data_IF_882141727380
#
_entry.id   IF_882141727380
#
_cell.length_a   1.000
_cell.length_b   1.000
_cell.length_c   1.000
_cell.angle_alpha   90.00
_cell.angle_beta   90.00
_cell.angle_gamma   90.00
#
_symmetry.space_group_name_H-M   'P 1'
#
loop_
_entity.id
_entity.type
_entity.pdbx_description
1 polymer ?
#
# COMPACT_ATOMS: atom_id res chain seq x y z
N UNK A 1 -6.25 -12.63 36.38
CA UNK A 1 -6.77 -12.48 35.58
C UNK A 1 -5.90 -12.94 34.98
N UNK A 2 -6.34 -14.38 34.16
CA UNK A 2 -5.77 -15.24 33.57
C UNK A 2 -5.49 -14.75 31.96
N UNK A 3 -4.54 -13.81 31.42
CA UNK A 3 -5.10 -13.63 29.83
C UNK A 3 -4.31 -14.84 29.15
N UNK A 4 -5.26 -15.81 28.68
CA UNK A 4 -4.35 -16.72 27.62
C UNK A 4 -3.76 -16.00 26.58
N UNK A 5 -2.88 -16.73 26.05
CA UNK A 5 -1.46 -16.01 25.20
C UNK A 5 -2.56 -15.97 23.85
N UNK A 6 -2.30 -14.95 23.51
CA UNK A 6 -3.49 -14.85 22.10
C UNK A 6 -2.56 -16.04 20.98
N UNK A 7 -2.45 -16.59 20.43
CA UNK A 7 -2.60 -17.58 19.44
C UNK A 7 -1.23 -16.91 18.23
N UNK A 8 -0.54 -17.27 18.13
CA UNK A 8 0.61 -17.08 17.10
C UNK A 8 -0.04 -17.16 15.73
N UNK A 9 0.25 -16.44 14.75
CA UNK A 9 -0.46 -16.81 13.32
C UNK A 9 -0.03 -17.74 12.89
N UNK A 10 1.12 -18.52 12.86
CA UNK A 10 1.77 -19.78 12.24
C UNK A 10 1.12 -21.11 13.07
N UNK A 11 0.11 -20.60 14.26
CA UNK A 11 -0.45 -21.57 14.91
C UNK A 11 -1.91 -21.50 14.34
N UNK A 12 -2.48 -20.49 14.25
CA UNK A 12 -3.46 -20.19 13.47
C UNK A 12 -3.41 -20.89 11.85
N UNK A 13 -2.43 -20.61 10.90
CA UNK A 13 -2.22 -21.09 9.67
C UNK A 13 -2.25 -22.50 9.95
N UNK A 14 -1.13 -23.21 10.89
CA UNK A 14 -1.21 -25.10 11.08
C UNK A 14 -2.42 -25.24 11.14
N UNK A 15 -3.52 -24.92 12.34
CA UNK A 15 -4.46 -24.88 12.93
C UNK A 15 -5.64 -25.06 11.08
N UNK A 16 -5.84 -23.73 10.36
CA UNK A 16 -6.12 -24.24 9.19
C UNK A 16 -5.72 -24.83 7.92
N UNK A 17 -4.44 -25.86 7.93
CA UNK A 17 -4.16 -26.60 7.18
C UNK A 17 -4.49 -27.62 7.53
N UNK A 18 -4.32 -28.30 9.12
CA UNK A 18 -5.21 -29.62 9.58
C UNK A 18 -6.57 -29.68 8.95
N UNK A 19 -7.32 -28.30 9.25
CA UNK A 19 -9.28 -28.53 9.52
C UNK A 19 -9.54 -28.34 7.83
N UNK A 20 -8.48 -27.76 6.85
CA UNK A 20 -8.56 -27.88 5.29
C UNK A 20 -8.63 -29.19 4.80
N UNK A 21 -7.67 -29.81 5.50
CA UNK A 21 -7.15 -31.72 5.55
C UNK A 21 -8.70 -32.46 5.92
N UNK A 22 -9.13 -31.63 6.76
CA UNK A 22 -10.15 -32.59 7.38
C UNK A 22 -11.57 -32.74 6.89
N UNK A 23 -11.73 -31.17 6.34
CA UNK A 23 -13.07 -30.79 6.21
C UNK A 23 -13.88 -30.40 4.98
N UNK A 24 -12.90 -30.26 3.58
CA UNK A 24 -13.05 -30.32 2.48
C UNK A 24 -13.38 -28.66 2.41
N UNK A 25 -13.43 -28.28 0.74
CA UNK A 25 -13.63 -26.97 0.19
C UNK A 25 -14.38 -25.72 1.02
N UNK A 26 -15.69 -26.29 1.66
CA UNK A 26 -16.51 -25.62 1.87
C UNK A 26 -16.11 -24.70 3.23
N UNK A 27 -15.62 -25.40 4.00
CA UNK A 27 -14.88 -25.03 5.69
C UNK A 27 -13.83 -23.83 5.17
N UNK A 28 -12.96 -23.98 4.41
CA UNK A 28 -12.09 -22.86 3.74
C UNK A 28 -12.27 -21.35 3.18
N UNK A 29 -14.03 -21.10 2.54
CA UNK A 29 -14.57 -19.92 1.96
C UNK A 29 -14.95 -19.29 3.79
N UNK A 30 -16.10 -19.83 4.21
CA UNK A 30 -15.88 -19.37 5.61
C UNK A 30 -15.35 -18.61 6.53
N UNK A 31 -13.76 -19.19 6.52
CA UNK A 31 -12.44 -19.19 7.12
C UNK A 31 -11.53 -17.99 6.77
N UNK A 32 -11.72 -17.95 5.54
CA UNK A 32 -11.24 -17.00 4.62
C UNK A 32 -12.04 -15.45 5.34
N UNK A 33 -13.38 -15.77 5.26
CA UNK A 33 -14.11 -14.35 5.18
C UNK A 33 -13.70 -13.69 6.72
N UNK A 34 -14.06 -14.44 7.75
CA UNK A 34 -12.86 -14.27 9.39
C UNK A 34 -11.86 -14.01 9.31
N UNK A 35 -10.37 -14.05 8.52
CA UNK A 35 -9.60 -13.79 8.41
C UNK A 35 -9.50 -12.75 8.18
N UNK A 36 -10.51 -12.40 6.83
CA UNK A 36 -10.52 -10.89 6.07
C UNK A 36 -11.38 -10.59 7.15
N UNK A 37 -12.07 -10.58 8.12
CA UNK A 37 -12.43 -9.83 8.96
C UNK A 37 -11.80 -9.66 10.16
N UNK A 38 -10.56 -10.13 10.73
CA UNK A 38 -9.58 -10.21 11.42
C UNK A 38 -8.71 -9.63 11.48
N UNK A 39 -7.87 -9.81 10.14
CA UNK A 39 -6.29 -9.39 10.17
C UNK A 39 -6.56 -8.03 9.31
N UNK A 40 -6.47 -6.98 9.66
CA UNK A 40 -6.30 -5.69 8.77
C UNK A 40 -5.17 -6.04 7.13
N UNK A 41 -5.72 -5.87 6.44
CA UNK A 41 -5.08 -5.66 5.03
C UNK A 41 -4.31 -5.82 4.54
N UNK A 42 -3.45 -5.01 5.08
CA UNK A 42 -1.68 -5.37 4.77
C UNK A 42 -1.03 -6.00 5.82
N UNK A 43 -1.93 -7.07 6.32
CA UNK A 43 -1.28 -8.14 7.23
C UNK A 43 -1.87 -9.64 5.70
N UNK A 44 -2.92 -9.43 5.59
CA UNK A 44 -3.02 -10.27 4.33
C UNK A 44 -1.93 -9.93 2.80
N UNK A 45 -1.27 -8.83 2.95
CA UNK A 45 -0.24 -8.64 2.09
C UNK A 45 1.42 -9.64 3.05
N UNK A 46 1.39 -10.09 4.03
CA UNK A 46 2.35 -10.09 4.40
C UNK A 46 2.77 -11.59 4.19
N UNK A 47 1.85 -12.42 3.98
CA UNK A 47 2.16 -13.82 3.69
C UNK A 47 2.59 -13.52 2.00
N UNK A 48 2.61 -12.96 1.39
CA UNK A 48 2.64 -12.48 0.23
C UNK A 48 3.93 -11.56 0.13
N UNK A 49 4.59 -10.83 1.37
CA UNK A 49 5.90 -10.07 1.58
C UNK A 49 6.81 -10.69 0.57
N UNK A 50 6.97 -12.05 0.54
CA UNK A 50 8.29 -13.03 -0.18
C UNK A 50 7.84 -13.05 -1.55
N UNK A 51 6.93 -13.25 -2.21
CA UNK A 51 6.20 -12.84 -3.44
C UNK A 51 6.39 -11.28 -4.58
N UNK A 52 5.54 -10.36 -3.41
CA UNK A 52 5.58 -9.12 -3.45
C UNK A 52 7.29 -8.59 -3.84
N UNK A 53 7.87 -9.09 -3.09
CA UNK A 53 9.64 -8.82 -2.77
C UNK A 53 10.10 -9.73 -4.27
N UNK A 54 9.73 -10.97 -4.63
CA UNK A 54 10.29 -11.64 -5.18
C UNK A 54 9.86 -10.66 -7.05
N UNK A 55 8.47 -10.27 -7.00
CA UNK A 55 8.45 -9.54 -7.85
C UNK A 55 8.85 -8.17 -8.26
N UNK A 56 9.03 -7.56 -7.25
CA UNK A 56 9.98 -6.13 -7.22
C UNK A 56 11.26 -6.30 -7.45
N UNK A 57 11.96 -7.55 -7.06
CA UNK A 57 13.16 -7.93 -7.63
C UNK A 57 12.76 -8.75 -9.00
N UNK A 58 11.87 -8.97 -9.67
CA UNK A 58 12.04 -9.42 -11.14
C UNK A 58 11.64 -8.09 -11.95
N UNK A 59 10.55 -7.27 -11.55
CA UNK A 59 10.34 -5.72 -12.08
C UNK A 59 11.80 -5.14 -12.33
N UNK A 60 12.70 -5.01 -11.22
CA UNK A 60 13.72 -4.26 -11.45
C UNK A 60 14.85 -5.46 -12.51
N UNK A 61 14.90 -6.37 -12.88
CA UNK A 61 15.51 -7.30 -12.98
C UNK A 61 15.22 -6.89 -14.77
N UNK A 62 13.83 -6.66 -14.94
CA UNK A 62 13.58 -6.52 -16.27
C UNK A 62 13.69 -5.26 -16.60
N UNK A 63 13.56 -4.39 -15.93
CA UNK A 63 14.27 -2.79 -15.83
C UNK A 63 15.29 -2.53 -16.47
N UNK A 64 16.11 -3.27 -15.19
CA UNK A 64 17.84 -3.48 -15.09
C UNK A 64 18.56 -4.31 -15.62
N UNK A 65 18.83 -4.34 -17.24
CA UNK A 65 19.56 -5.62 -18.18
C UNK A 65 20.63 -5.73 -17.55
N UNK A 66 21.73 -5.04 -16.21
CA UNK A 66 22.55 -5.03 -16.25
C UNK A 66 23.02 -5.86 -14.94
N UNK A 67 22.33 -6.69 -14.25
CA UNK A 67 22.89 -7.87 -13.31
C UNK A 67 23.15 -7.09 -11.46
N UNK A 68 22.97 -6.10 -11.83
CA UNK A 68 22.74 -5.23 -10.18
C UNK A 68 21.94 -5.54 -9.39
N UNK A 69 20.81 -6.16 -9.23
CA UNK A 69 19.76 -6.52 -7.92
C UNK A 69 20.88 -7.62 -7.21
N UNK A 70 21.52 -8.73 -7.30
CA UNK A 70 22.30 -9.52 -6.58
C UNK A 70 23.04 -8.58 -5.93
N UNK A 71 23.65 -7.49 -6.70
CA UNK A 71 24.71 -6.51 -5.82
C UNK A 71 23.88 -5.58 -5.34
N UNK A 72 22.24 -5.24 -5.47
CA UNK A 72 21.72 -3.83 -4.82
C UNK A 72 21.24 -4.80 -3.24
N UNK A 73 20.58 -5.77 -3.92
CA UNK A 73 20.22 -6.87 -2.52
C UNK A 73 21.70 -6.83 -1.43
N UNK A 74 22.99 -7.72 -2.41
CA UNK A 74 23.91 -7.96 -1.21
C UNK A 74 24.85 -6.87 -0.77
N UNK A 75 24.14 -5.44 -1.47
CA UNK A 75 24.69 -4.27 -0.64
C UNK A 75 23.62 -3.98 0.56
N UNK A 76 22.43 -4.25 0.17
CA UNK A 76 21.03 -3.72 1.67
C UNK A 76 21.27 -5.15 2.61
N UNK A 77 21.88 -6.50 2.67
CA UNK A 77 22.34 -7.36 3.26
C UNK A 77 23.56 -7.32 4.31
N UNK A 78 24.75 -7.20 3.39
CA UNK A 78 25.92 -6.72 3.61
C UNK A 78 25.68 -5.36 4.58
N UNK A 79 26.03 -5.20 5.86
CA UNK A 79 26.21 -3.95 6.83
C UNK A 79 27.33 -2.90 6.68
N UNK A 80 27.72 -2.84 5.11
CA UNK A 80 28.15 -1.84 4.46
C UNK A 80 27.78 -0.67 4.31
N UNK A 81 28.01 0.55 4.65
CA UNK A 81 27.88 1.71 5.24
C UNK A 81 27.44 2.01 3.49
N UNK A 82 28.03 1.41 2.56
CA UNK A 82 27.54 2.17 1.18
C UNK A 82 25.96 2.20 1.24
N UNK A 83 25.55 3.11 1.08
CA UNK A 83 24.57 4.37 2.05
C UNK A 83 23.06 3.29 1.61
N UNK A 84 22.71 2.41 2.75
CA UNK A 84 21.14 2.48 2.20
C UNK A 84 20.14 3.36 1.95
N UNK A 85 20.43 4.83 1.90
CA UNK A 85 19.26 5.71 1.11
C UNK A 85 19.86 5.95 -0.19
N UNK A 86 20.96 5.37 -0.71
CA UNK A 86 21.64 5.63 -2.25
C UNK A 86 20.62 4.51 -3.17
N UNK A 87 20.46 3.26 -2.30
CA UNK A 87 19.83 2.35 -2.86
C UNK A 87 18.59 2.45 -2.58
N UNK A 88 18.07 2.69 -2.17
CA UNK A 88 16.51 3.35 -1.79
C UNK A 88 16.11 4.22 -2.73
N UNK A 89 17.30 4.94 -3.14
CA UNK A 89 16.64 6.55 -3.86
C UNK A 89 16.96 6.06 -5.83
N UNK A 90 17.96 4.88 -5.41
CA UNK A 90 17.73 4.27 -6.93
C UNK A 90 16.45 3.73 -7.45
N UNK A 91 15.90 2.78 -6.44
CA UNK A 91 14.90 2.36 -6.55
C UNK A 91 13.40 3.46 -6.31
N UNK A 92 13.61 4.55 -5.63
CA UNK A 92 12.55 5.22 -5.99
C UNK A 92 12.88 6.10 -7.70
N UNK A 93 13.78 6.40 -8.25
CA UNK A 93 14.20 7.03 -9.27
C UNK A 93 13.52 6.16 -10.26
N UNK A 94 13.96 4.61 -10.42
CA UNK A 94 13.03 3.44 -11.01
C UNK A 94 11.89 3.38 -11.34
N UNK A 95 10.88 3.49 -9.69
CA UNK A 95 9.82 2.83 -9.52
C UNK A 95 9.19 4.34 -10.15
N UNK A 96 9.17 5.60 -9.63
CA UNK A 96 8.81 7.37 -10.60
C UNK A 96 9.16 6.36 -12.05
N UNK A 97 9.99 6.21 -12.67
CA UNK A 97 10.01 5.88 -14.15
C UNK A 97 9.13 4.72 -14.96
N UNK A 98 8.66 4.06 -13.88
CA UNK A 98 7.82 3.50 -14.18
C UNK A 98 6.50 3.48 -14.16
N UNK A 99 6.70 4.25 -13.19
CA UNK A 99 4.79 4.71 -12.98
C UNK A 99 4.81 6.03 -13.80
N UNK A 100 5.66 6.65 -14.24
CA UNK A 100 5.72 7.98 -15.85
C UNK A 100 5.42 7.08 -17.00
N UNK A 101 5.68 5.94 -17.49
CA UNK A 101 5.58 4.70 -18.55
C UNK A 101 4.56 4.15 -18.22
N UNK A 102 3.70 4.61 -17.34
CA UNK A 102 2.13 3.43 -16.97
C UNK A 102 2.84 2.09 -16.83
N UNK A 103 3.67 1.59 -16.42
CA UNK A 103 3.94 -0.02 -16.22
C UNK A 103 3.70 0.14 -14.80
N UNK A 104 2.44 0.29 -14.68
CA UNK A 104 1.67 -0.16 -13.40
C UNK A 104 2.39 -1.61 -12.91
N UNK A 105 2.26 -2.49 -13.34
CA UNK A 105 2.85 -3.43 -12.43
C UNK A 105 4.15 -3.68 -11.90
N UNK A 106 4.93 -3.07 -12.91
CA UNK A 106 6.69 -2.89 -12.08
C UNK A 106 6.46 -1.63 -11.53
N UNK A 107 6.02 -0.25 -11.49
CA UNK A 107 5.62 0.51 -10.80
C UNK A 107 4.91 0.02 -9.19
N UNK A 108 3.70 -0.68 -9.24
CA UNK A 108 3.44 -1.44 -7.61
C UNK A 108 3.96 -2.28 -7.31
N UNK A 109 5.03 -3.26 -8.34
CA UNK A 109 5.85 -3.46 -7.31
C UNK A 109 7.04 -3.46 -6.63
N UNK A 110 7.68 -2.10 -7.13
CA UNK A 110 8.55 -1.33 -6.72
C UNK A 110 8.52 -0.77 -5.51
N UNK A 111 7.22 0.43 -5.42
CA UNK A 111 6.79 1.10 -4.34
C UNK A 111 6.26 0.03 -3.29
N UNK A 112 5.82 -1.10 -3.88
CA UNK A 112 4.87 -1.87 -2.65
C UNK A 112 6.65 -2.49 -1.84
N UNK A 113 7.47 -2.82 -2.82
CA UNK A 113 9.34 -2.78 -1.54
C UNK A 113 9.53 -1.65 -1.24
N UNK A 114 9.63 -0.61 -1.90
CA UNK A 114 9.82 0.17 -1.02
C UNK A 114 8.91 0.76 0.09
N UNK A 115 7.56 0.75 0.49
CA UNK A 115 6.83 0.99 1.92
C UNK A 115 7.14 -0.20 2.49
N UNK A 116 7.88 -1.50 2.00
CA UNK A 116 8.18 -2.47 3.06
C UNK A 116 9.71 -2.22 3.78
N UNK A 117 10.44 -1.16 3.04
CA UNK A 117 12.05 -0.85 3.25
C UNK A 117 11.24 0.56 4.27
N UNK A 118 10.46 1.10 4.00
CA UNK A 118 10.11 2.56 4.83
C UNK A 118 9.01 3.33 5.10
N UNK A 119 8.06 2.11 5.85
CA UNK A 119 6.97 2.33 6.26
C UNK A 119 6.47 3.63 6.66
N UNK A 120 7.07 4.68 7.04
CA UNK A 120 6.57 5.91 7.45
C UNK A 120 6.65 6.92 6.27
N UNK A 121 7.10 6.83 4.94
CA UNK A 121 6.86 7.76 3.98
C UNK A 121 5.75 7.46 3.61
N UNK A 122 5.26 8.45 3.66
CA UNK A 122 3.51 9.15 3.19
C UNK A 122 3.21 8.81 1.83
N UNK A 123 4.05 9.44 0.99
CA UNK A 123 4.09 9.91 -0.62
C UNK A 123 3.93 8.43 -0.95
N UNK A 124 4.84 7.43 -0.66
CA UNK A 124 4.94 6.19 -1.09
C UNK A 124 3.56 5.20 -1.58
N UNK A 125 2.39 5.56 -0.71
CA UNK A 125 1.21 4.98 -0.60
C UNK A 125 0.38 5.53 -1.34
N UNK A 126 0.88 6.94 -1.43
CA UNK A 126 -0.19 7.69 -2.65
C UNK A 126 0.46 7.03 -4.19
N UNK A 127 1.90 6.65 -4.49
CA UNK A 127 1.92 6.04 -5.79
C UNK A 127 1.32 4.68 -6.08
N UNK A 128 1.82 3.83 -4.22
CA UNK A 128 1.62 2.79 -4.68
C UNK A 128 -0.27 2.40 -4.31
N UNK A 129 -1.45 3.62 -3.89
CA UNK A 129 -2.71 3.51 -4.68
C UNK A 129 -2.78 3.77 -5.58
N UNK A 130 -2.11 4.69 -6.27
CA UNK A 130 -2.45 5.21 -7.68
C UNK A 130 -1.99 3.62 -8.83
N UNK A 131 -1.25 3.09 -8.62
CA UNK A 131 -0.96 1.81 -9.57
C UNK A 131 -1.49 0.46 -9.04
N UNK A 132 -2.09 0.55 -7.90
CA UNK A 132 -3.39 -0.41 -7.35
C UNK A 132 -4.46 0.04 -8.19
N UNK A 133 -4.71 1.15 -8.08
CA UNK A 133 -6.17 1.15 -8.86
C UNK A 133 -5.89 1.52 -10.61
N UNK A 134 -4.92 1.65 -10.94
CA UNK A 134 -4.61 0.93 -12.72
C UNK A 134 -4.87 -0.26 -12.54
N UNK A 135 -4.19 -1.04 -11.96
CA UNK A 135 -4.02 -2.73 -12.63
C UNK A 135 -5.25 -3.51 -11.52
N UNK A 136 -5.93 -2.78 -10.72
CA UNK A 136 -6.80 -3.91 -9.60
C UNK A 136 -8.01 -3.00 -9.73
N UNK A 137 -8.54 -1.79 -9.93
CA UNK A 137 -9.55 -0.34 -9.83
C UNK A 137 -9.70 -0.29 -9.03
N UNK A 138 -10.70 0.79 -8.97
CA UNK A 138 -10.83 2.04 -7.53
C UNK A 138 -11.15 1.47 -6.57
N UNK A 139 -11.96 0.57 -6.53
CA UNK A 139 -12.85 -0.35 -5.15
C UNK A 139 -11.25 -1.13 -4.41
N UNK A 140 -10.47 -1.44 -5.16
CA UNK A 140 -9.08 -2.04 -4.59
C UNK A 140 -8.56 -1.25 -4.15
N UNK A 141 -8.22 0.11 -4.58
CA UNK A 141 -7.62 1.11 -4.32
C UNK A 141 -8.16 2.36 -3.43
N UNK A 142 -9.42 2.11 -2.80
CA UNK A 142 -10.30 2.54 -1.91
C UNK A 142 -9.96 1.70 -0.89
N UNK A 143 -10.01 0.57 -0.66
CA UNK A 143 -9.46 -0.80 0.48
C UNK A 143 -8.29 -0.44 0.96
N UNK A 144 -7.25 -0.22 0.31
CA UNK A 144 -5.97 0.29 0.43
C UNK A 144 -5.72 2.07 0.93
N UNK A 145 -6.48 2.45 0.49
CA UNK A 145 -6.42 4.13 0.91
C UNK A 145 -7.05 4.08 2.55
N UNK A 146 -8.13 3.41 2.38
CA UNK A 146 -9.47 3.18 3.97
C UNK A 146 -7.84 2.25 5.18
N UNK A 147 -7.24 1.64 4.47
CA UNK A 147 -6.08 1.36 5.38
C UNK A 147 -5.20 2.19 6.10
N UNK A 148 -4.60 2.75 4.94
CA UNK A 148 -3.51 3.56 5.44
C UNK A 148 -3.86 5.25 6.18
N UNK A 149 -4.57 5.76 5.81
CA UNK A 149 -5.04 7.22 6.09
C UNK A 149 -6.07 6.79 7.45
N UNK A 150 -5.66 5.41 7.73
CA UNK A 150 -5.98 5.82 9.28
C UNK A 150 -4.63 5.68 10.15
N UNK A 151 -3.33 5.07 9.78
CA UNK A 151 -1.86 5.88 10.31
C UNK A 151 -1.63 7.02 9.62
N UNK A 152 -2.02 7.62 9.08
CA UNK A 152 -1.50 8.98 7.78
C UNK A 152 -2.50 9.61 7.57
N UNK A 153 -2.54 10.87 8.24
CA UNK A 153 -3.51 11.68 8.15
C UNK A 153 -2.94 12.59 7.17
N UNK A 154 -2.76 12.85 6.23
CA UNK A 154 -1.75 13.04 5.27
C UNK A 154 -3.00 14.27 4.27
N UNK A 155 -3.14 15.37 3.85
CA UNK A 155 -3.86 16.01 3.05
C UNK A 155 -4.02 15.49 1.78
N UNK A 156 -2.72 15.33 1.28
CA UNK A 156 -2.42 14.68 -0.33
C UNK A 156 -3.15 13.42 -0.17
N UNK A 157 -2.91 12.59 1.04
CA UNK A 157 -3.03 11.15 1.31
C UNK A 157 -4.72 11.14 0.61
N UNK A 158 -5.37 11.41 1.43
CA UNK A 158 -6.62 11.91 1.94
C UNK A 158 -7.48 12.13 0.58
N UNK A 159 -6.73 13.14 0.08
CA UNK A 159 -7.08 13.51 -1.34
C UNK A 159 -7.35 12.48 -2.83
N UNK A 160 -6.35 11.56 -2.70
CA UNK A 160 -6.70 10.59 -3.25
C UNK A 160 -7.70 9.54 -2.97
N UNK A 161 -7.72 9.28 -1.85
CA UNK A 161 -8.67 8.54 -0.84
C UNK A 161 -9.90 8.75 -1.41
N UNK A 162 -9.99 10.32 -1.26
CA UNK A 162 -11.28 10.63 -1.53
C UNK A 162 -11.56 10.24 -3.12
N UNK A 163 -10.65 10.19 -4.51
CA UNK A 163 -10.88 10.41 -5.78
C UNK A 163 -11.16 9.29 -6.18
N UNK A 164 -10.57 8.07 -5.42
CA UNK A 164 -10.80 6.79 -5.40
C UNK A 164 -12.45 6.26 -5.07
N UNK A 165 -12.78 6.83 -3.91
CA UNK A 165 -14.24 6.57 -3.53
C UNK A 165 -14.74 7.27 -4.42
N UNK A 166 -14.70 8.34 -5.23
CA UNK A 166 -15.65 9.30 -6.21
C UNK A 166 -15.81 8.23 -7.82
N UNK A 167 -14.67 7.47 -7.68
CA UNK A 167 -14.89 6.34 -8.78
C UNK A 167 -15.81 4.94 -8.38
N UNK A 168 -15.94 4.85 -6.85
CA UNK A 168 -17.11 3.83 -6.78
C UNK A 168 -18.49 4.62 -6.20
N UNK A 169 -19.63 3.79 -6.46
CA UNK A 169 -21.15 4.27 -5.91
C UNK A 169 -20.92 5.06 -4.10
N UNK A 170 -20.21 5.35 -4.03
CA UNK A 170 -20.16 6.02 -2.45
C UNK A 170 -19.51 7.24 -1.86
N UNK A 171 -20.69 8.14 -2.22
CA UNK A 171 -20.21 9.37 -2.35
C UNK A 171 -20.32 9.93 -1.02
N UNK A 172 -20.77 9.26 0.41
CA UNK A 172 -20.33 10.12 1.75
C UNK A 172 -19.01 9.59 1.69
N UNK A 173 -18.28 8.41 1.71
CA UNK A 173 -16.95 8.21 2.24
C UNK A 173 -16.03 9.21 1.44
N UNK A 174 -16.58 9.61 0.03
CA UNK A 174 -15.77 10.41 -0.76
C UNK A 174 -15.46 11.91 -0.10
N UNK A 175 -16.70 12.54 0.65
CA UNK A 175 -17.13 13.67 1.58
C UNK A 175 -16.45 13.47 2.81
N UNK A 176 -16.31 12.57 3.24
CA UNK A 176 -15.44 12.30 4.73
C UNK A 176 -14.21 12.41 4.40
N UNK A 177 -13.54 11.69 3.53
CA UNK A 177 -11.96 12.06 3.18
C UNK A 177 -11.78 13.45 2.49
N UNK A 178 -12.73 14.30 1.85
CA UNK A 178 -12.37 15.56 1.61
C UNK A 178 -12.50 16.45 2.59
N UNK A 179 -13.45 16.29 3.60
CA UNK A 179 -13.44 17.09 4.80
C UNK A 179 -12.19 16.92 5.94
N UNK A 180 -11.74 15.62 6.09
CA UNK A 180 -10.81 15.57 6.79
C UNK A 180 -9.33 16.14 6.35
N UNK A 181 -9.08 16.10 4.64
CA UNK A 181 -8.10 16.70 3.97
C UNK A 181 -7.98 17.73 4.34
N UNK A 182 -8.93 18.65 3.98
CA UNK A 182 -9.86 20.11 4.64
C UNK A 182 -9.43 20.48 5.51
N UNK A 183 -9.14 19.83 6.31
CA UNK A 183 -9.12 19.81 7.99
C UNK A 183 -7.29 19.99 8.42
N UNK A 184 -6.72 18.72 7.72
CA UNK A 184 -5.71 18.39 7.77
C UNK A 184 -4.80 19.50 7.42
N UNK A 185 -4.89 20.06 6.49
CA UNK A 185 -4.06 21.35 5.98
C UNK A 185 -3.48 22.41 6.84
N UNK A 186 -4.28 22.85 7.82
CA UNK A 186 -3.56 23.83 9.36
C UNK A 186 -3.74 25.04 8.23
N UNK A 187 -2.81 25.95 9.33
CA UNK A 187 -2.83 27.53 8.97
C UNK A 187 -1.70 27.91 8.00
N UNK A 188 -0.47 27.37 7.99
CA UNK A 188 0.60 27.05 7.30
C UNK A 188 0.78 26.64 5.96
N UNK A 189 0.12 27.20 5.08
CA UNK A 189 0.59 26.76 3.74
C UNK A 189 1.19 26.82 3.04
N UNK A 190 1.91 26.24 1.62
CA UNK A 190 2.51 26.91 0.32
C UNK A 190 0.91 27.24 -0.44
N UNK A 191 1.52 27.83 -1.60
CA UNK A 191 0.56 28.45 -2.65
C UNK A 191 -0.03 26.92 -3.31
N UNK A 192 0.85 25.85 -3.58
CA UNK A 192 0.38 24.80 -4.26
C UNK A 192 -0.80 23.69 -3.17
N UNK A 193 -0.64 24.17 -1.85
CA UNK A 193 -0.73 23.52 -1.19
C UNK A 193 -2.53 24.38 -0.61
N UNK A 194 -2.33 25.37 -0.62
CA UNK A 194 -3.88 26.28 -0.85
C UNK A 194 -4.48 25.99 -2.03
N UNK A 195 -3.90 25.80 -3.33
CA UNK A 195 -4.55 25.37 -4.27
C UNK A 195 -5.48 24.27 -4.19
N UNK A 196 -4.71 23.41 -3.89
CA UNK A 196 -5.18 21.81 -3.76
C UNK A 196 -6.57 22.20 -2.74
N UNK A 197 -5.94 22.61 -1.50
CA UNK A 197 -7.27 22.64 -0.66
C UNK A 197 -8.12 23.80 -0.97
N UNK A 198 -8.34 24.48 -2.10
CA UNK A 198 -9.46 24.73 -3.14
C UNK A 198 -10.26 23.83 -3.63
N UNK A 199 -9.67 23.26 -4.84
CA UNK A 199 -10.14 22.23 -5.54
C UNK A 199 -10.59 21.34 -4.87
N UNK A 200 -10.63 20.99 -3.54
CA UNK A 200 -11.03 19.92 -2.44
C UNK A 200 -12.10 20.50 -2.02
N UNK A 201 -12.48 21.94 -2.11
CA UNK A 201 -13.55 22.26 -1.01
C UNK A 201 -14.73 22.55 -2.72
N UNK A 202 -14.26 22.62 -4.19
CA UNK A 202 -14.90 22.75 -5.29
C UNK A 202 -15.56 21.44 -5.07
N UNK A 203 -14.76 20.53 -5.49
CA UNK A 203 -15.10 18.87 -5.25
C UNK A 203 -16.35 18.49 -3.89
N UNK A 204 -15.63 19.19 -3.38
CA UNK A 204 -17.17 18.73 -1.68
C UNK A 204 -18.10 19.61 -2.16
N UNK A 205 -18.67 20.31 -3.09
CA UNK A 205 -20.10 20.41 -3.07
C UNK A 205 -20.89 20.01 -4.63
N UNK A 206 -19.86 19.18 -5.05
CA UNK A 206 -20.19 18.34 -6.23
C UNK A 206 -21.21 17.19 -5.57
N UNK A 207 -20.21 16.70 -4.25
CA UNK A 207 -21.14 15.23 -3.75
C UNK A 207 -21.80 15.56 -3.14
#
# INVERSE_FOLDING_TARGET
MNSNPQPSIASLLAALQVQAENNGNTAIEDYQEQIQKKLPLWELYTQDQTKLLNKGIQAFKRYDQTHRLDFLWMRLKRNEKVSKTKAIEDLYQYAIKAYEQENWDDAHAMFSFMVFLSPNHYRLYIYLGTATEKLYGPANASLFYDTITKAFEDPELLFYAAECEMHVPNNEKAKNYLERAIKAFGDKQSDDMLQLKEEMKALLKTL
#
